data_IF_946548402029
#
_entry.id   IF_946548402029
#
_cell.length_a   1.000
_cell.length_b   1.000
_cell.length_c   1.000
_cell.angle_alpha   90.00
_cell.angle_beta   90.00
_cell.angle_gamma   90.00
#
_symmetry.space_group_name_H-M   'P 1'
#
loop_
_entity.id
_entity.type
_entity.pdbx_description
1 polymer ?
#
# COMPACT_ATOMS: atom_id res chain seq x y z
N UNK A 1 5.36 -14.25 9.35
CA UNK A 1 4.24 -12.83 8.99
C UNK A 1 3.28 -12.72 7.88
N UNK A 2 1.91 -13.26 8.25
CA UNK A 2 1.43 -12.96 6.78
C UNK A 2 1.29 -11.85 6.37
N UNK A 3 1.25 -11.79 5.12
CA UNK A 3 1.48 -11.01 3.71
C UNK A 3 -0.01 -10.66 2.79
N UNK A 4 -0.05 -9.66 2.38
CA UNK A 4 -0.90 -9.35 1.61
C UNK A 4 -0.53 -8.69 0.22
N UNK A 5 -1.62 -8.16 -0.26
CA UNK A 5 -1.35 -7.39 -1.89
C UNK A 5 -2.70 -6.44 -1.69
N UNK A 6 -2.44 -5.47 -2.18
CA UNK A 6 -3.40 -4.17 -2.31
C UNK A 6 -3.58 -4.10 -3.73
N UNK A 7 -4.84 -3.22 -4.53
CA UNK A 7 -4.95 -3.30 -5.92
C UNK A 7 -5.52 -1.62 -5.92
N UNK A 8 -4.99 -0.76 -6.48
CA UNK A 8 -5.17 0.45 -6.29
C UNK A 8 -5.64 0.60 -7.59
N UNK A 9 -6.60 2.00 -8.06
CA UNK A 9 -7.12 2.41 -9.27
C UNK A 9 -6.96 3.69 -9.56
N UNK A 10 -5.92 4.46 -10.32
CA UNK A 10 -5.11 5.45 -10.58
C UNK A 10 -6.44 6.59 -11.32
N UNK A 11 -6.01 7.66 -11.02
CA UNK A 11 -7.07 8.86 -12.01
C UNK A 11 -6.80 8.65 -13.03
N UNK A 12 -5.60 8.13 -13.92
CA UNK A 12 -5.51 7.54 -15.50
C UNK A 12 -6.24 6.57 -15.77
N UNK A 13 -7.29 5.68 -15.16
CA UNK A 13 -7.02 4.74 -15.46
C UNK A 13 -6.46 3.46 -14.98
N UNK A 14 -4.73 3.61 -14.63
CA UNK A 14 -4.08 2.25 -14.01
C UNK A 14 -4.56 1.54 -13.13
N UNK A 15 -4.57 0.15 -12.95
CA UNK A 15 -4.65 -0.48 -11.64
C UNK A 15 -3.35 -0.85 -11.08
N UNK A 16 -2.40 -1.02 -10.02
CA UNK A 16 -0.96 -1.39 -9.43
C UNK A 16 -2.11 -2.17 -8.31
N UNK A 17 -1.23 -3.17 -8.63
CA UNK A 17 -0.93 -4.27 -7.53
C UNK A 17 0.25 -4.21 -6.97
N UNK A 18 -0.05 -3.44 -5.35
CA UNK A 18 1.11 -3.56 -4.28
C UNK A 18 1.03 -4.70 -3.42
N UNK A 19 2.63 -5.21 -3.20
CA UNK A 19 2.87 -6.23 -1.88
C UNK A 19 3.27 -5.58 -0.83
N UNK A 20 2.55 -6.00 0.35
CA UNK A 20 2.99 -5.90 1.63
C UNK A 20 3.38 -6.68 3.10
N UNK A 21 4.45 -6.99 3.06
CA UNK A 21 4.51 -8.41 4.09
C UNK A 21 3.69 -7.92 5.62
N UNK A 22 2.61 -7.40 5.85
CA UNK A 22 1.99 -7.38 6.50
C UNK A 22 0.52 -7.00 6.82
N UNK A 23 0.24 -7.50 7.33
CA UNK A 23 -1.56 -6.73 7.25
C UNK A 23 -2.03 -5.97 7.53
N UNK A 24 -0.77 -5.08 8.20
CA UNK A 24 -1.09 -3.69 8.74
C UNK A 24 -1.78 -2.40 7.95
N UNK A 25 -1.94 -2.75 6.36
CA UNK A 25 -2.34 -1.93 5.71
C UNK A 25 -3.80 -1.59 5.60
N UNK A 26 -4.41 -2.63 6.28
CA UNK A 26 -6.09 -2.68 6.80
C UNK A 26 -6.24 -1.56 7.76
N UNK A 27 -4.94 -1.23 8.42
CA UNK A 27 -5.27 -0.21 9.38
C UNK A 27 -5.36 1.29 8.29
N UNK A 28 -4.87 1.17 7.62
CA UNK A 28 -4.76 2.91 6.78
C UNK A 28 -5.48 2.96 5.73
N UNK A 29 -5.93 1.71 4.47
CA UNK A 29 -6.54 2.14 3.69
C UNK A 29 -7.90 0.94 3.75
N UNK A 30 -8.82 1.36 3.17
CA UNK A 30 -10.16 0.63 3.27
C UNK A 30 -10.37 -0.40 1.92
N UNK A 31 -11.05 -1.27 1.48
CA UNK A 31 -11.43 -1.73 0.12
C UNK A 31 -12.81 -0.72 -0.09
N UNK A 32 -12.43 -0.52 -1.33
CA UNK A 32 -13.63 0.68 -1.79
C UNK A 32 -13.38 2.29 -1.16
N UNK A 33 -12.48 2.53 -0.71
CA UNK A 33 -12.18 3.69 -0.33
C UNK A 33 -11.29 4.65 -1.57
N UNK A 34 -11.81 5.85 -1.08
CA UNK A 34 -11.09 6.79 -2.65
C UNK A 34 -10.06 7.63 -1.43
N UNK A 35 -9.30 7.93 -1.80
CA UNK A 35 -8.53 8.75 -1.23
C UNK A 35 -7.78 10.12 -2.57
N UNK A 36 -7.68 11.22 -1.94
CA UNK A 36 -6.90 11.85 -3.24
C UNK A 36 -5.35 11.12 -3.46
N UNK A 37 -4.45 11.63 -4.24
CA UNK A 37 -3.25 11.22 -4.75
C UNK A 37 -2.77 10.89 -3.63
N UNK A 38 -2.00 12.82 -2.89
CA UNK A 38 -1.11 12.74 -1.91
C UNK A 38 -1.76 11.76 -0.67
N UNK A 39 -3.25 11.92 -0.22
CA UNK A 39 -2.85 11.03 0.98
C UNK A 39 -3.05 9.55 0.61
N UNK A 40 -3.39 8.91 -0.60
CA UNK A 40 -3.06 7.45 -0.85
C UNK A 40 -1.68 7.18 -0.43
N UNK A 41 -1.02 8.03 -1.14
CA UNK A 41 0.70 8.20 -0.87
C UNK A 41 0.86 8.40 -0.02
N UNK A 42 0.57 8.70 1.10
CA UNK A 42 0.84 9.47 2.84
C UNK A 42 0.57 8.10 3.56
N UNK A 43 -0.47 7.43 3.64
CA UNK A 43 -0.94 6.36 3.70
C UNK A 43 -0.03 5.39 3.48
N UNK A 44 0.13 4.72 2.30
CA UNK A 44 0.27 3.73 2.06
C UNK A 44 1.91 3.95 2.20
N UNK A 45 2.65 4.84 2.68
CA UNK A 45 3.85 5.24 2.81
C UNK A 45 4.02 5.14 4.51
N UNK A 46 3.18 5.39 5.10
CA UNK A 46 3.12 4.64 6.54
C UNK A 46 2.64 3.07 6.73
N UNK A 47 2.12 2.73 6.36
CA UNK A 47 1.68 1.28 6.55
C UNK A 47 2.59 0.13 5.66
N UNK A 48 3.52 0.79 4.84
CA UNK A 48 4.55 -0.36 4.14
C UNK A 48 5.99 0.30 4.91
N UNK A 49 6.27 1.24 5.48
CA UNK A 49 7.09 1.25 6.67
C UNK A 49 6.83 0.93 7.83
N UNK A 50 5.95 0.45 8.11
CA UNK A 50 5.44 0.35 9.52
C UNK A 50 5.45 -1.57 9.27
N UNK A 51 4.96 -1.99 7.82
CA UNK A 51 5.59 -3.41 7.63
C UNK A 51 6.64 -4.12 7.67
N UNK A 52 7.49 -3.51 7.00
CA UNK A 52 8.94 -3.25 6.77
C UNK A 52 9.61 -2.87 8.45
N UNK A 53 9.36 -1.88 9.17
CA UNK A 53 10.06 -2.22 10.43
C UNK A 53 9.55 -3.32 11.23
N UNK A 54 8.50 -3.99 10.71
CA UNK A 54 8.25 -5.24 12.22
C UNK A 54 9.17 -5.97 10.83
N UNK A 55 8.74 -6.85 10.04
CA UNK A 55 10.33 -7.06 9.13
C UNK A 55 11.35 -7.02 9.84
N UNK A 56 11.93 -5.93 9.99
CA UNK A 56 13.15 -5.45 10.62
C UNK A 56 13.75 -6.21 12.26
N UNK A 57 12.29 -5.60 12.54
CA UNK A 57 11.92 -6.28 14.13
C UNK A 57 12.43 -7.77 14.74
N UNK A 58 11.75 -8.56 13.62
CA UNK A 58 11.49 -9.86 13.74
C UNK A 58 13.15 -10.75 13.04
N UNK A 59 13.72 -10.22 11.63
CA UNK A 59 14.17 -10.86 10.51
C UNK A 59 15.64 -10.13 11.17
N UNK A 60 16.05 -8.82 11.56
CA UNK A 60 17.44 -8.36 11.46
C UNK A 60 17.34 -6.97 10.94
N UNK A 61 16.71 -7.36 9.62
CA UNK A 61 16.81 -6.69 8.31
C UNK A 61 15.29 -6.15 7.51
N UNK A 62 15.14 -4.64 6.75
CA UNK A 62 14.08 -4.32 6.24
C UNK A 62 13.65 -5.25 5.15
N UNK A 63 12.18 -4.64 5.12
CA UNK A 63 11.89 -5.69 3.66
C UNK A 63 12.18 -4.96 2.57
N UNK A 64 12.84 -4.91 1.91
CA UNK A 64 13.16 -4.85 0.05
C UNK A 64 11.95 -4.48 -1.04
N UNK A 65 10.96 -5.62 -0.70
CA UNK A 65 9.61 -5.66 -1.23
C UNK A 65 8.80 -4.30 -0.57
N UNK A 66 8.47 -4.02 0.28
CA UNK A 66 7.83 -3.31 0.77
C UNK A 66 8.20 -1.89 0.35
N UNK A 67 9.52 -1.69 0.44
CA UNK A 67 10.26 -0.61 -0.12
C UNK A 67 9.76 -0.06 -1.87
N UNK A 68 10.28 -1.55 -2.58
CA UNK A 68 10.19 -1.51 -3.90
C UNK A 68 8.63 -1.44 -4.28
N UNK A 69 7.35 -1.88 -3.34
CA UNK A 69 5.99 -1.20 -3.56
C UNK A 69 6.02 0.23 -3.26
N UNK A 70 6.25 1.02 -2.37
CA UNK A 70 6.48 2.03 -1.91
C UNK A 70 7.21 2.76 -3.13
N UNK A 71 8.18 2.57 -3.66
CA UNK A 71 8.57 3.11 -5.14
C UNK A 71 7.88 3.38 -5.88
N UNK A 72 7.30 2.21 -6.17
CA UNK A 72 6.16 1.59 -7.19
C UNK A 72 4.86 2.81 -7.12
N UNK A 73 4.81 3.14 -6.08
CA UNK A 73 3.19 3.97 -5.60
C UNK A 73 3.58 5.32 -6.10
N UNK A 74 4.73 5.88 -5.72
CA UNK A 74 5.39 7.04 -5.73
C UNK A 74 5.63 7.39 -7.21
N UNK A 75 5.78 6.40 -7.85
CA UNK A 75 6.37 6.82 -9.51
C UNK A 75 5.18 6.76 -9.89
N UNK A 76 4.31 6.06 -9.71
CA UNK A 76 2.83 6.31 -9.99
C UNK A 76 1.77 7.64 -9.93
N UNK A 77 2.28 7.96 -8.49
CA UNK A 77 1.83 9.08 -8.18
C UNK A 77 2.03 10.65 -8.83
N UNK A 78 3.50 10.80 -9.25
CA UNK A 78 4.46 12.03 -9.70
C UNK A 78 3.08 12.35 -10.79
N UNK A 79 3.24 13.57 -10.92
CA UNK A 79 2.40 14.44 -11.71
C UNK A 79 1.10 14.19 -11.53
N UNK A 80 0.42 13.46 -10.97
CA UNK A 80 -1.24 12.89 -11.17
C UNK A 80 -1.59 13.37 -10.30
N UNK A 81 -3.06 14.14 -10.57
CA UNK A 81 -4.29 14.86 -9.88
C UNK A 81 -5.75 13.68 -9.62
N UNK A 82 -6.24 14.14 -8.30
CA UNK A 82 -7.83 13.27 -8.42
C UNK A 82 -7.01 12.10 -7.48
N UNK A 83 -8.19 11.01 -7.48
CA UNK A 83 -8.49 10.43 -6.45
C UNK A 83 -7.53 8.42 -7.22
N UNK A 84 -7.40 7.87 -5.70
CA UNK A 84 -6.88 6.50 -6.25
C UNK A 84 -7.91 6.03 -5.25
N UNK A 85 -8.25 4.73 -5.98
CA UNK A 85 -9.71 3.68 -5.53
C UNK A 85 -8.64 2.79 -4.91
N UNK A 86 -8.99 2.32 -3.80
CA UNK A 86 -8.58 1.31 -3.37
C UNK A 86 -9.57 -0.13 -3.81
N UNK A 87 -9.29 -1.04 -4.79
CA UNK A 87 -10.43 -2.05 -5.25
C UNK A 87 -10.22 -3.47 -4.88
N UNK A 88 -9.38 -3.75 -3.65
CA UNK A 88 -8.88 -4.86 -3.28
C UNK A 88 -8.28 -5.12 -2.51
N UNK A 89 -8.36 -5.40 -1.29
CA UNK A 89 -7.02 -6.16 -0.16
C UNK A 89 -7.59 -7.33 0.05
N UNK A 90 -5.91 -7.61 -0.01
CA UNK A 90 -6.42 -9.51 -0.27
C UNK A 90 -5.06 -9.84 1.23
N UNK A 91 -5.11 -11.03 1.42
CA UNK A 91 -6.90 -11.74 2.03
C UNK A 91 -7.45 -10.32 2.73
N UNK A 92 -8.84 -10.14 2.23
CA UNK A 92 -10.00 -9.21 3.39
C UNK A 92 -9.68 -9.20 4.59
N UNK A 93 -10.36 -8.15 5.02
CA UNK A 93 -10.17 -7.60 6.44
C UNK A 93 -11.08 -8.58 7.05
N UNK A 94 -11.16 -9.42 8.42
CA UNK A 94 -11.75 -10.27 8.87
C UNK A 94 -12.59 -9.59 9.35
N UNK A 95 -14.08 -10.06 9.36
CA UNK A 95 -15.08 -9.31 9.95
C UNK A 95 -15.10 -9.58 11.52
#
# INVERSE_FOLDING_TARGET
>A
MPEMTFTSRWPDGHELVSYSPSLVVHDHLEAGGRYPVAEFVARSRTALETASERVRARYGVPCSRAAASLAAIEARAAGLDGDVEVTALRPERAA
#
